data_IF_651504620147
#
_entry.id   IF_651504620147
#
_cell.length_a   1.000
_cell.length_b   1.000
_cell.length_c   1.000
_cell.angle_alpha   90.00
_cell.angle_beta   90.00
_cell.angle_gamma   90.00
#
_symmetry.space_group_name_H-M   'P 1'
#
loop_
_entity.id
_entity.type
_entity.pdbx_description
1 polymer ?
#
# COMPACT_ATOMS: atom_id res chain seq x y z
N UNK A 1 -0.02 7.12 -4.96
CA UNK A 1 -0.97 6.92 -3.30
C UNK A 1 0.53 8.06 -2.99
N UNK A 2 1.87 7.36 -2.92
CA UNK A 2 2.79 8.97 -2.18
C UNK A 2 2.74 10.11 -2.95
N UNK A 3 3.10 10.10 -4.51
CA UNK A 3 2.75 11.00 -5.07
C UNK A 3 1.57 12.76 -4.44
N UNK A 4 0.08 11.33 -3.94
CA UNK A 4 -0.87 12.41 -2.97
C UNK A 4 -0.60 12.42 -1.48
N UNK A 5 -0.05 11.98 -0.99
CA UNK A 5 -0.27 12.00 0.39
C UNK A 5 1.16 12.94 0.23
N UNK A 6 2.12 13.55 -0.54
CA UNK A 6 3.29 14.41 -0.38
C UNK A 6 2.27 16.14 -0.30
N UNK A 7 1.07 15.88 -2.11
CA UNK A 7 0.74 16.98 -2.18
C UNK A 7 -0.15 17.49 -1.14
N UNK A 8 -0.73 16.28 -0.02
CA UNK A 8 -1.26 16.52 1.01
C UNK A 8 -1.20 17.27 2.37
N UNK A 9 0.30 16.87 2.27
CA UNK A 9 1.09 16.93 3.26
C UNK A 9 2.87 17.27 2.47
N UNK A 10 3.33 18.19 2.07
CA UNK A 10 4.12 18.79 1.57
C UNK A 10 5.74 18.37 1.96
N UNK A 11 5.59 18.58 3.71
CA UNK A 11 6.91 18.46 4.92
C UNK A 11 6.78 17.06 5.26
N UNK A 12 6.05 16.35 4.77
CA UNK A 12 6.02 14.93 4.89
C UNK A 12 7.74 14.17 5.19
N UNK A 13 8.12 14.30 6.18
CA UNK A 13 9.46 13.26 6.21
C UNK A 13 9.47 12.00 6.94
N UNK A 14 8.15 11.25 7.69
CA UNK A 14 8.47 10.33 7.99
C UNK A 14 7.18 9.60 7.48
N UNK A 15 7.56 8.41 7.71
CA UNK A 15 6.31 7.50 6.97
C UNK A 15 6.38 6.26 7.92
N UNK A 16 5.34 5.99 8.77
CA UNK A 16 5.29 4.17 9.01
C UNK A 16 3.99 4.08 8.62
N UNK A 17 4.24 2.80 8.07
CA UNK A 17 3.38 1.77 7.29
C UNK A 17 3.01 0.73 7.88
N UNK A 18 2.05 0.35 8.41
CA UNK A 18 1.32 -1.23 8.71
C UNK A 18 0.83 -1.80 7.79
N UNK A 19 1.14 -3.22 8.13
CA UNK A 19 0.54 -4.23 7.11
C UNK A 19 0.63 -6.00 7.53
N UNK A 20 -0.74 -6.68 7.45
CA UNK A 20 -0.64 -7.72 7.65
C UNK A 20 0.55 -8.44 7.44
N UNK A 21 1.09 -9.69 8.39
CA UNK A 21 1.71 -10.51 8.51
C UNK A 21 1.91 -11.36 7.25
N UNK A 22 0.82 -11.36 6.60
CA UNK A 22 1.12 -12.24 5.37
C UNK A 22 1.97 -12.67 4.68
N UNK A 23 2.94 -14.13 4.91
CA UNK A 23 4.17 -13.70 4.73
C UNK A 23 4.25 -13.87 3.38
N UNK A 24 3.54 -14.52 2.16
CA UNK A 24 3.15 -14.62 0.74
C UNK A 24 3.30 -13.36 0.39
N UNK A 25 2.34 -12.50 0.83
CA UNK A 25 1.79 -11.18 0.10
C UNK A 25 3.11 -10.26 0.40
N UNK A 26 3.28 -9.73 1.91
CA UNK A 26 3.79 -8.33 2.17
C UNK A 26 6.16 -8.62 2.42
N UNK A 27 6.07 -10.36 3.25
CA UNK A 27 7.51 -10.63 3.35
C UNK A 27 8.45 -11.26 2.07
N UNK A 28 8.71 -10.32 1.61
CA UNK A 28 8.76 -11.02 0.08
C UNK A 28 10.51 -9.78 -0.34
N UNK A 29 11.47 -10.23 -1.13
CA UNK A 29 12.43 -9.62 -1.65
C UNK A 29 12.20 -8.48 -2.21
N UNK A 30 11.19 -8.96 -3.19
CA UNK A 30 10.79 -7.75 -4.29
C UNK A 30 10.21 -6.13 -3.22
N UNK A 31 9.41 -6.44 -2.49
CA UNK A 31 8.40 -5.49 -1.52
C UNK A 31 9.86 -4.65 -0.81
N UNK A 32 11.00 -4.90 -0.33
CA UNK A 32 11.96 -4.78 0.06
C UNK A 32 12.94 -3.94 -0.21
N UNK A 33 13.14 -4.22 -1.96
CA UNK A 33 13.81 -3.28 -2.57
C UNK A 33 12.64 -2.02 -3.29
N UNK A 34 11.52 -2.28 -3.31
CA UNK A 34 10.75 -1.06 -3.40
C UNK A 34 10.79 -0.05 -2.47
N UNK A 35 10.33 -0.64 -1.25
CA UNK A 35 10.94 -0.10 -0.14
C UNK A 35 11.97 0.83 -0.24
N UNK A 36 13.07 0.55 -0.57
CA UNK A 36 14.42 1.59 -0.73
C UNK A 36 14.06 2.54 -2.14
N UNK A 37 13.18 2.01 -2.87
CA UNK A 37 13.17 2.97 -4.14
C UNK A 37 12.08 4.35 -3.42
N UNK A 38 11.50 4.02 -2.95
CA UNK A 38 10.27 4.69 -2.52
C UNK A 38 10.49 5.54 -1.47
N UNK A 39 11.55 5.32 -0.86
CA UNK A 39 11.89 6.46 0.07
C UNK A 39 13.06 7.16 -0.59
N UNK A 40 13.78 6.58 -1.41
CA UNK A 40 14.88 7.41 -2.54
C UNK A 40 13.83 8.77 -3.34
N UNK A 41 12.73 8.09 -4.00
CA UNK A 41 11.79 8.72 -5.29
C UNK A 41 11.38 9.97 -4.58
N UNK A 42 10.95 9.76 -2.77
CA UNK A 42 10.17 10.74 -2.21
C UNK A 42 10.88 11.31 -1.49
N UNK A 43 12.16 11.30 -0.87
CA UNK A 43 12.82 11.35 0.14
C UNK A 43 12.22 11.82 1.31
N UNK A 44 11.52 10.35 1.87
CA UNK A 44 11.22 10.03 3.44
C UNK A 44 11.68 9.30 4.16
N UNK A 45 12.09 8.85 5.15
CA UNK A 45 12.14 8.10 6.06
C UNK A 45 11.02 6.98 6.27
N UNK A 46 11.36 5.62 5.71
CA UNK A 46 10.04 5.06 5.73
C UNK A 46 10.61 3.69 6.82
N UNK A 47 9.59 3.28 7.28
CA UNK A 47 9.19 2.04 7.80
C UNK A 47 8.23 1.06 8.02
N UNK A 48 8.18 0.08 7.85
CA UNK A 48 7.35 -0.92 7.48
C UNK A 48 7.43 -1.82 8.41
N UNK A 49 5.79 -1.95 9.32
CA UNK A 49 5.71 -2.69 10.06
C UNK A 49 4.59 -3.77 9.83
N UNK A 50 5.08 -5.11 10.06
CA UNK A 50 4.40 -6.35 10.24
C UNK A 50 3.26 -6.77 11.67
N UNK A 51 1.81 -6.48 11.44
CA UNK A 51 0.90 -7.36 12.20
C UNK A 51 1.12 -8.90 12.49
N UNK A 52 0.86 -9.29 13.59
CA UNK A 52 1.16 -10.61 13.62
C UNK A 52 0.06 -11.84 12.76
N UNK A 53 0.11 -12.60 12.11
CA UNK A 53 -0.06 -13.72 11.19
C UNK A 53 -1.30 -13.88 11.89
N UNK A 54 -2.85 -13.50 10.60
CA UNK A 54 -3.96 -13.85 11.25
C UNK A 54 -4.70 -13.26 11.97
N UNK A 55 -4.08 -12.27 12.49
CA UNK A 55 -4.82 -10.98 13.51
C UNK A 55 -4.67 -9.48 13.12
N UNK A 56 -4.82 -9.02 11.84
CA UNK A 56 -4.01 -7.97 11.28
C UNK A 56 -5.67 -7.11 11.13
N UNK A 57 -7.15 -7.31 11.65
CA UNK A 57 -7.96 -6.45 11.67
C UNK A 57 -7.57 -5.09 12.12
N UNK A 58 -7.50 -4.03 11.35
CA UNK A 58 -6.98 -2.44 11.43
C UNK A 58 -7.97 -1.48 11.08
N UNK A 59 -7.22 -0.06 11.10
CA UNK A 59 -8.14 0.80 10.40
C UNK A 59 -8.96 0.67 9.41
N UNK A 60 -7.68 0.29 8.42
CA UNK A 60 -7.88 0.20 7.61
C UNK A 60 -8.93 -0.86 7.00
N UNK A 61 -9.39 -1.75 7.72
CA UNK A 61 -11.01 -2.53 7.34
C UNK A 61 -11.95 -1.76 7.63
N UNK A 62 -11.62 -0.99 8.71
CA UNK A 62 -13.09 -0.33 8.67
C UNK A 62 -13.37 1.24 7.69
N UNK A 63 -12.24 1.66 7.20
CA UNK A 63 -12.38 2.32 6.20
C UNK A 63 -13.41 1.86 5.00
N UNK A 64 -12.04 0.76 4.71
CA UNK A 64 -12.67 -0.05 3.55
C UNK A 64 -14.44 -0.71 3.78
N UNK A 65 -15.10 -0.94 4.78
CA UNK A 65 -15.99 -1.55 4.97
C UNK A 65 -17.22 -0.16 5.30
N UNK A 66 -16.26 1.07 5.33
CA UNK A 66 -17.60 1.76 5.65
C UNK A 66 -17.61 2.45 3.76
N UNK A 67 -16.69 2.61 2.94
CA UNK A 67 -16.67 2.22 1.63
C UNK A 67 -17.83 1.68 1.08
N UNK A 68 -17.72 0.28 1.15
CA UNK A 68 -18.29 -0.41 0.75
C UNK A 68 -19.49 -0.63 1.13
N UNK A 69 -20.23 -0.62 2.44
CA UNK A 69 -21.39 0.12 3.43
C UNK A 69 -22.05 1.42 2.31
N UNK A 70 -21.05 2.13 2.31
CA UNK A 70 -22.25 3.55 1.14
C UNK A 70 -22.57 2.75 -0.12
N UNK A 71 -21.73 2.18 -0.98
CA UNK A 71 -21.97 2.21 -2.01
C UNK A 71 -22.79 0.93 -2.13
N UNK A 72 -23.01 0.03 -1.32
CA UNK A 72 -23.93 -1.19 -0.91
C UNK A 72 -25.45 -0.37 -1.00
N UNK A 73 -25.53 0.61 0.33
CA UNK A 73 -26.39 1.47 0.02
C UNK A 73 -27.42 2.02 -1.20
N UNK A 74 -26.31 2.07 -1.79
CA UNK A 74 -26.71 3.04 -3.08
C UNK A 74 -27.29 1.71 -4.16
N UNK A 75 -26.75 0.53 -4.22
CA UNK A 75 -27.19 -0.73 -5.01
C UNK A 75 -28.62 -1.18 -4.46
N UNK A 76 -28.48 -1.22 -2.97
CA UNK A 76 -30.08 -1.51 -2.31
C UNK A 76 -31.32 -0.72 -2.77
N UNK A 77 -30.43 0.83 -3.01
CA UNK A 77 -31.65 2.06 -3.51
C UNK A 77 -31.87 1.98 -5.16
N UNK A 78 -31.00 1.04 -5.47
CA UNK A 78 -31.69 0.75 -6.77
C UNK A 78 -30.87 1.41 -8.05
N UNK A 79 -29.35 1.97 -7.88
CA UNK A 79 -27.90 2.15 -8.60
C UNK A 79 -27.40 0.68 -8.73
N UNK A 80 -27.11 0.79 -10.13
CA UNK A 80 -25.69 -0.03 -10.85
C UNK A 80 -24.38 0.11 -10.80
N UNK A 81 -23.64 -0.84 -9.61
CA UNK A 81 -22.92 -1.26 -9.77
C UNK A 81 -21.49 -2.88 -10.31
N UNK A 82 -21.21 -2.26 -11.20
CA UNK A 82 -20.90 -3.50 -12.39
C UNK A 82 -19.51 -3.38 -12.54
N UNK A 83 -18.79 -2.55 -12.25
CA UNK A 83 -17.50 -2.08 -12.32
C UNK A 83 -16.68 -1.70 -11.16
N UNK A 84 -15.13 -1.63 -11.29
CA UNK A 84 -14.31 -0.98 -10.42
C UNK A 84 -15.04 0.87 -10.24
N UNK A 85 -14.64 1.13 -11.82
CA UNK A 85 -15.46 2.77 -12.19
C UNK A 85 -16.63 2.74 -11.53
N UNK A 86 -17.51 2.08 -11.78
CA UNK A 86 -18.85 2.01 -11.22
C UNK A 86 -18.84 2.41 -9.58
N UNK A 87 -18.18 1.49 -8.49
CA UNK A 87 -17.93 1.58 -7.23
C UNK A 87 -17.25 2.82 -7.10
N UNK A 88 -15.66 3.13 -7.61
CA UNK A 88 -15.70 4.25 -7.15
C UNK A 88 -16.43 5.53 -7.88
N UNK A 89 -17.13 5.87 -9.08
CA UNK A 89 -18.32 6.86 -9.35
C UNK A 89 -19.49 7.08 -7.73
N UNK A 90 -19.76 5.46 -7.58
CA UNK A 90 -20.77 5.54 -6.66
C UNK A 90 -20.11 6.23 -5.48
N UNK A 91 -19.30 5.86 -4.78
CA UNK A 91 -18.32 6.00 -3.12
C UNK A 91 -18.03 7.47 -3.73
N UNK A 92 -17.32 7.71 -4.53
CA UNK A 92 -16.94 9.52 -4.60
C UNK A 92 -18.38 10.11 -4.48
N UNK A 93 -19.23 10.02 -4.70
CA UNK A 93 -20.80 10.43 -4.53
C UNK A 93 -21.84 10.41 -3.33
N UNK A 94 -21.09 9.76 -2.40
CA UNK A 94 -21.59 9.49 -1.19
C UNK A 94 -20.49 9.65 -0.08
N UNK A 95 -19.49 10.35 -0.49
CA UNK A 95 -18.44 10.57 0.44
C UNK A 95 -17.33 11.66 -0.14
N UNK A 96 -17.31 12.54 0.62
CA UNK A 96 -16.06 13.40 0.36
C UNK A 96 -14.97 13.32 1.73
N UNK A 97 -15.65 12.57 2.71
CA UNK A 97 -14.31 12.32 3.99
C UNK A 97 -13.25 11.62 3.43
N UNK A 98 -13.45 10.14 2.53
CA UNK A 98 -12.47 9.34 2.10
C UNK A 98 -12.24 9.83 0.44
N UNK A 99 -10.70 9.63 0.77
CA UNK A 99 -9.90 9.93 -0.71
C UNK A 99 -10.17 8.37 -1.28
N UNK A 100 -11.03 8.95 -2.40
CA UNK A 100 -10.66 7.23 -3.55
C UNK A 100 -10.00 7.42 -4.71
N UNK A 101 -9.07 6.57 -4.72
CA UNK A 101 -8.05 6.29 -5.80
C UNK A 101 -7.93 5.30 -6.67
N UNK A 102 -8.52 5.63 -8.29
CA UNK A 102 -8.80 4.73 -9.23
C UNK A 102 -7.27 3.84 -9.56
N UNK A 103 -6.91 2.83 -9.57
CA UNK A 103 -5.95 2.44 -10.54
C UNK A 103 -6.22 1.59 -11.24
N UNK A 104 -6.10 2.05 -12.34
CA UNK A 104 -6.27 1.36 -14.05
C UNK A 104 -5.49 0.52 -14.18
N UNK A 105 -5.66 -1.33 -15.03
CA UNK A 105 -4.67 -1.70 -15.85
C UNK A 105 -3.36 -1.01 -16.23
N UNK A 106 -3.66 0.39 -16.82
CA UNK A 106 -2.36 0.67 -16.98
C UNK A 106 -1.62 1.58 -15.96
N UNK A 107 -1.81 2.22 -15.40
CA UNK A 107 -1.11 2.27 -13.97
C UNK A 107 -0.30 1.30 -13.69
N UNK A 108 -0.95 0.44 -13.22
CA UNK A 108 -0.06 -1.29 -12.96
C UNK A 108 0.82 -1.64 -13.93
N UNK A 109 0.86 -1.54 -15.20
CA UNK A 109 1.52 -1.71 -16.31
C UNK A 109 2.53 -0.95 -16.19
N UNK A 110 2.35 0.44 -16.38
CA UNK A 110 3.29 1.16 -15.98
C UNK A 110 4.03 0.99 -14.83
N UNK A 111 3.76 0.91 -13.92
CA UNK A 111 4.32 0.52 -12.27
C UNK A 111 5.43 -0.69 -12.27
N UNK A 112 4.82 -1.99 -13.25
CA UNK A 112 5.48 -2.74 -13.84
C UNK A 112 6.70 -2.58 -14.44
N UNK A 113 6.55 -1.89 -15.53
CA UNK A 113 7.67 -1.75 -16.48
C UNK A 113 8.33 -0.90 -15.86
N UNK A 114 8.54 0.19 -14.79
CA UNK A 114 9.68 0.96 -13.70
C UNK A 114 10.06 0.08 -13.12
N UNK A 115 9.72 -1.26 -12.05
CA UNK A 115 10.35 -1.52 -11.44
C UNK A 115 10.29 -3.22 -11.96
N UNK A 116 10.49 -3.97 -13.23
CA UNK A 116 11.30 -4.37 -13.95
C UNK A 116 12.29 -4.82 -13.83
N UNK A 117 13.55 -3.73 -13.84
CA UNK A 117 14.73 -3.59 -14.45
C UNK A 117 15.56 -4.05 -12.76
N UNK A 118 14.52 -3.20 -11.64
CA UNK A 118 15.06 -3.03 -10.45
C UNK A 118 15.03 -4.81 -9.97
N UNK A 119 13.81 -5.42 -9.84
CA UNK A 119 13.55 -6.47 -9.85
C UNK A 119 14.00 -7.86 -10.35
N UNK A 120 14.46 -7.65 -11.43
CA UNK A 120 15.49 -8.30 -12.55
C UNK A 120 16.90 -8.78 -11.33
N UNK A 121 17.60 -7.71 -10.78
CA UNK A 121 18.96 -7.57 -9.91
C UNK A 121 18.37 -7.91 -8.47
N UNK A 122 17.01 -8.73 -7.82
CA UNK A 122 17.10 -8.69 -6.61
C UNK A 122 17.58 -10.14 -6.16
N UNK A 123 18.45 -10.22 -4.96
CA UNK A 123 18.92 -11.43 -4.30
C UNK A 123 18.00 -11.71 -3.52
N UNK A 124 17.81 -12.86 -2.97
CA UNK A 124 16.98 -13.38 -1.77
C UNK A 124 18.02 -12.83 -0.65
N UNK A 125 17.09 -12.77 0.57
CA UNK A 125 17.02 -12.17 1.71
C UNK A 125 17.08 -13.47 2.57
N UNK A 126 17.99 -13.66 3.63
CA UNK A 126 17.63 -14.63 4.72
C UNK A 126 16.74 -14.15 5.81
N UNK A 127 16.23 -15.13 6.26
CA UNK A 127 14.89 -14.93 7.33
C UNK A 127 13.67 -13.72 7.08
N UNK A 128 13.64 -13.10 5.47
CA UNK A 128 12.79 -12.77 5.41
C UNK A 128 11.04 -12.99 6.20
N UNK A 129 10.74 -14.25 6.92
CA UNK A 129 9.65 -14.52 7.10
C UNK A 129 9.79 -14.21 8.66
N UNK A 130 10.83 -13.75 9.44
CA UNK A 130 10.83 -13.70 10.85
C UNK A 130 10.39 -12.27 11.00
N UNK A 131 11.04 -11.45 9.65
CA UNK A 131 10.99 -10.03 9.92
C UNK A 131 9.35 -9.22 10.59
N UNK A 132 9.76 -9.04 11.32
CA UNK A 132 8.64 -7.78 11.50
C UNK A 132 8.21 -6.33 11.65
N UNK A 133 9.11 -5.96 11.61
CA UNK A 133 9.81 -4.22 11.56
C UNK A 133 10.64 -4.20 10.14
N UNK A 134 10.92 -3.33 9.30
CA UNK A 134 11.87 -3.08 8.45
C UNK A 134 11.92 -1.73 8.25
N UNK A 135 13.05 -0.97 8.33
CA UNK A 135 13.61 0.28 8.44
C UNK A 135 14.46 0.53 7.29
N UNK A 136 14.45 1.49 6.35
CA UNK A 136 15.21 1.49 5.41
C UNK A 136 16.30 2.99 6.02
N UNK A 137 17.32 2.54 5.70
CA UNK A 137 18.43 2.96 6.34
C UNK A 137 19.26 3.95 5.17
N UNK A 138 19.51 3.83 4.60
CA UNK A 138 20.14 4.38 2.97
C UNK A 138 19.29 3.81 2.05
N UNK A 139 20.16 4.43 0.39
CA UNK A 139 19.56 4.01 -0.64
C UNK A 139 20.27 2.21 -1.01
N UNK A 140 20.85 2.29 -0.03
CA UNK A 140 21.50 0.30 -0.06
C UNK A 140 21.39 -0.08 0.71
N UNK A 141 20.70 0.12 1.62
CA UNK A 141 20.24 -0.74 2.75
C UNK A 141 19.48 -0.47 3.63
N UNK A 142 18.40 -1.68 4.29
CA UNK A 142 17.61 -1.59 5.43
C UNK A 142 17.90 -2.92 6.49
N UNK A 143 17.17 -2.27 7.55
CA UNK A 143 17.42 -2.78 9.09
C UNK A 143 16.17 -3.76 8.65
N UNK A 144 15.94 -4.70 9.40
CA UNK A 144 15.34 -5.80 9.65
C UNK A 144 15.37 -6.15 11.08
N UNK A 145 14.09 -6.08 11.41
CA UNK A 145 14.27 -6.15 13.07
C UNK A 145 13.02 -8.01 13.04
N UNK A 146 13.59 -9.04 13.66
CA UNK A 146 13.20 -10.75 13.86
C UNK A 146 13.05 -11.34 15.25
N UNK A 147 12.24 -11.67 15.01
CA UNK A 147 11.68 -12.37 16.17
C UNK A 147 11.96 -13.65 16.26
#
# INVERSE_FOLDING_TARGET
IFTEIKVLVPELEIIDVFSDGAASQFKQRFMFRNLVQLARDFSFDLTWNFFATSHGKGVVDGIGRTVKCLVWGAVLAGQTCRSAEDFVRIAKQKTNKITLIELTKNDIDASKNKLQNIFAVVKAVSETLKTHCIKVIDNKAIECFIV
#
